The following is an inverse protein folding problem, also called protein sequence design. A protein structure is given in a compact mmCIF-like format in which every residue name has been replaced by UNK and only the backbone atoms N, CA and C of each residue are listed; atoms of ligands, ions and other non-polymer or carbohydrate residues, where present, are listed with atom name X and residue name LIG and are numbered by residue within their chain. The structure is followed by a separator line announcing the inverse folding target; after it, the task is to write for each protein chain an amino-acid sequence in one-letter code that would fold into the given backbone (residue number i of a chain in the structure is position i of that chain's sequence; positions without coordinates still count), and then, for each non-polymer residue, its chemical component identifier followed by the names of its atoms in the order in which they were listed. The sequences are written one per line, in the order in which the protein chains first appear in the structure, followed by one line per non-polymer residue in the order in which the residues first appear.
data_IF_423443999273
#
_entry.id   IF_423443999273
#
_cell.length_a   1.000
_cell.length_b   1.000
_cell.length_c   1.000
_cell.angle_alpha   90.00
_cell.angle_beta   90.00
_cell.angle_gamma   90.00
#
_symmetry.space_group_name_H-M   'P 1'
#
loop_
_entity.id
_entity.type
_entity.pdbx_description
1 polymer ?
#
# COMPACT_ATOMS: atom_id res chain seq x y z
N UNK A 1 1.93 -44.30 -3.50
CA UNK A 1 1.79 -45.46 -3.08
C UNK A 1 0.22 -46.20 -2.77
N UNK A 2 -0.86 -45.45 -2.42
CA UNK A 2 -1.87 -45.39 -1.85
C UNK A 2 -2.62 -46.11 -3.12
N UNK A 3 -2.53 -45.42 -4.50
CA UNK A 3 -3.23 -46.12 -5.77
C UNK A 3 -2.69 -47.22 -5.74
N UNK A 4 -0.65 -47.36 -5.88
CA UNK A 4 -0.84 -48.53 -6.49
C UNK A 4 -1.17 -49.60 -5.55
N UNK A 5 -1.39 -49.78 -4.05
CA UNK A 5 -2.18 -50.76 -3.25
C UNK A 5 -3.16 -50.73 -3.97
N UNK A 6 -3.74 -49.74 -4.52
CA UNK A 6 -5.32 -50.25 -4.86
C UNK A 6 -5.01 -51.02 -6.22
N UNK A 7 -4.39 -50.86 -7.02
CA UNK A 7 -4.43 -51.44 -8.41
C UNK A 7 -3.72 -52.38 -7.98
N UNK A 8 -3.36 -53.42 -6.86
CA UNK A 8 -2.75 -54.91 -6.44
C UNK A 8 -3.82 -55.29 -5.49
N UNK A 9 -4.82 -55.07 -5.29
CA UNK A 9 -5.76 -55.34 -4.43
C UNK A 9 -6.37 -56.29 -4.81
N UNK A 10 -7.87 -56.66 -4.52
CA UNK A 10 -8.24 -58.25 -5.16
C UNK A 10 -8.72 -58.81 -6.41
N UNK A 11 -8.46 -57.57 -7.12
CA UNK A 11 -8.49 -57.70 -8.35
C UNK A 11 -7.63 -57.04 -9.24
N UNK A 12 -6.24 -57.08 -9.37
CA UNK A 12 -5.22 -56.31 -9.80
C UNK A 12 -5.29 -55.71 -11.33
N UNK A 13 -5.35 -54.62 -11.60
CA UNK A 13 -5.74 -53.84 -13.04
C UNK A 13 -4.87 -52.84 -12.62
N UNK A 14 -3.76 -52.50 -13.90
CA UNK A 14 -2.92 -51.52 -14.20
C UNK A 14 -3.66 -50.18 -14.78
N UNK A 15 -3.82 -48.72 -13.75
CA UNK A 15 -4.26 -47.33 -14.73
C UNK A 15 -3.12 -47.30 -14.91
N UNK A 16 -2.96 -47.11 -16.65
CA UNK A 16 -1.45 -46.71 -17.11
C UNK A 16 -1.84 -45.22 -17.84
N UNK A 17 -3.12 -44.52 -16.61
CA UNK A 17 -3.15 -43.14 -17.08
C UNK A 17 -2.30 -42.23 -15.61
N UNK A 18 -2.04 -43.24 -14.33
CA UNK A 18 -1.45 -43.23 -13.53
C UNK A 18 -0.13 -43.56 -13.43
N UNK A 19 1.30 -43.30 -13.98
CA UNK A 19 2.19 -43.47 -14.54
C UNK A 19 3.19 -44.41 -12.84
N UNK A 20 3.08 -42.99 -12.47
CA UNK A 20 4.00 -43.03 -11.13
C UNK A 20 3.40 -43.91 -10.28
N UNK A 21 2.51 -44.34 -10.27
CA UNK A 21 1.41 -45.25 -9.37
C UNK A 21 1.57 -46.26 -9.66
N UNK A 22 1.81 -46.69 -11.44
CA UNK A 22 1.98 -48.13 -11.99
C UNK A 22 3.36 -48.51 -11.73
N UNK A 23 4.68 -47.68 -11.79
CA UNK A 23 6.29 -47.65 -11.21
C UNK A 23 6.02 -48.33 -9.74
N UNK A 24 4.97 -47.82 -8.85
CA UNK A 24 5.01 -48.04 -7.56
C UNK A 24 4.78 -49.70 -7.33
N UNK A 25 3.37 -50.16 -8.14
CA UNK A 25 2.53 -51.44 -8.19
C UNK A 25 3.77 -52.39 -8.78
N UNK A 26 4.70 -52.01 -9.79
CA UNK A 26 5.42 -52.94 -10.25
C UNK A 26 6.57 -53.43 -9.21
N UNK A 27 6.73 -52.54 -8.23
CA UNK A 27 7.86 -52.59 -6.84
C UNK A 27 7.29 -53.45 -5.66
N UNK A 28 6.07 -53.12 -5.96
CA UNK A 28 5.27 -53.81 -4.51
C UNK A 28 4.76 -55.11 -4.79
N UNK A 29 4.77 -55.73 -6.49
CA UNK A 29 4.06 -57.13 -6.93
C UNK A 29 4.85 -57.94 -6.17
N UNK A 30 3.92 -58.89 -5.78
CA UNK A 30 4.42 -59.98 -4.77
C UNK A 30 4.66 -59.63 -2.79
N UNK A 31 4.09 -58.75 -2.77
CA UNK A 31 3.91 -58.42 -1.26
C UNK A 31 2.23 -59.35 -0.52
N UNK A 32 2.80 -59.69 0.50
CA UNK A 32 1.43 -60.05 0.87
C UNK A 32 0.69 -59.28 1.17
N UNK A 33 -1.32 -59.61 0.67
CA UNK A 33 -2.07 -58.40 0.99
C UNK A 33 -2.44 -57.87 2.54
N UNK A 34 -2.08 -58.49 3.40
CA UNK A 34 -1.70 -57.98 4.97
C UNK A 34 -0.54 -56.52 5.44
N UNK A 35 0.52 -56.88 4.47
CA UNK A 35 1.31 -56.42 4.26
C UNK A 35 1.57 -54.98 3.30
N UNK A 36 0.78 -55.11 2.37
CA UNK A 36 0.25 -54.26 0.95
C UNK A 36 -0.64 -53.26 1.84
N UNK A 37 -1.79 -53.43 2.61
CA UNK A 37 -2.72 -52.83 3.25
C UNK A 37 -2.22 -51.95 4.38
N UNK A 38 -1.65 -52.71 5.47
CA UNK A 38 -0.43 -51.76 6.23
C UNK A 38 0.26 -50.86 5.59
N UNK A 39 0.87 -50.90 4.35
CA UNK A 39 1.57 -50.21 3.55
C UNK A 39 0.86 -49.00 3.48
N UNK A 40 -0.46 -49.57 2.66
CA UNK A 40 -1.57 -48.38 2.26
C UNK A 40 -2.28 -47.44 3.21
N UNK A 41 -2.23 -47.89 4.12
CA UNK A 41 -2.81 -47.12 5.51
C UNK A 41 -2.03 -46.58 6.30
N UNK A 42 -0.58 -47.25 6.38
CA UNK A 42 0.44 -45.87 7.04
C UNK A 42 0.78 -45.15 6.02
N UNK A 43 1.19 -44.85 4.66
CA UNK A 43 1.30 -44.37 3.47
C UNK A 43 -0.21 -43.22 3.90
N UNK A 44 -1.06 -43.30 3.96
CA UNK A 44 -2.40 -42.42 3.84
C UNK A 44 -2.19 -41.62 5.14
N UNK A 45 -1.74 -42.40 6.47
CA UNK A 45 -1.78 -41.60 7.22
C UNK A 45 -0.67 -40.55 7.50
N UNK A 46 0.35 -40.99 6.95
CA UNK A 46 1.45 -40.31 6.80
C UNK A 46 1.31 -38.67 6.03
N UNK A 47 0.65 -39.10 4.70
CA UNK A 47 0.29 -38.40 3.69
C UNK A 47 -0.95 -37.39 4.74
N UNK A 48 -1.78 -37.71 5.23
CA UNK A 48 -2.83 -36.44 6.41
C UNK A 48 -1.89 -36.05 7.26
N UNK A 49 -1.19 -36.59 7.84
CA UNK A 49 -0.12 -35.96 8.78
C UNK A 49 0.85 -35.08 8.19
N UNK A 50 1.26 -34.80 7.19
CA UNK A 50 2.05 -33.74 6.61
C UNK A 50 0.69 -32.71 5.78
N UNK A 51 -0.05 -32.93 5.34
CA UNK A 51 -1.33 -32.32 4.90
C UNK A 51 -1.62 -30.92 6.25
N UNK A 52 -1.65 -31.99 7.07
CA UNK A 52 -1.92 -31.19 8.48
C UNK A 52 -0.85 -30.49 9.58
N UNK A 53 -0.12 -30.83 9.22
CA UNK A 53 1.71 -30.13 9.29
C UNK A 53 1.68 -28.47 8.37
N UNK A 54 1.33 -29.24 7.18
CA UNK A 54 1.10 -27.84 5.95
C UNK A 54 0.51 -26.33 5.89
N UNK A 55 -0.71 -27.14 6.71
CA UNK A 55 -1.70 -26.50 7.19
C UNK A 55 -1.69 -25.23 7.90
N UNK A 56 -0.78 -26.02 9.46
CA UNK A 56 -0.69 -25.34 10.51
C UNK A 56 0.89 -24.35 10.35
N UNK A 57 2.01 -24.76 8.94
CA UNK A 57 2.63 -23.95 8.75
C UNK A 57 2.46 -22.62 7.77
N UNK A 58 1.15 -22.56 6.94
CA UNK A 58 0.93 -21.54 5.81
C UNK A 58 0.64 -20.42 6.84
N UNK A 59 -0.18 -20.11 8.04
CA UNK A 59 -0.36 -18.69 8.67
C UNK A 59 1.07 -18.27 9.06
N UNK A 60 1.82 -19.10 9.50
CA UNK A 60 3.01 -18.23 9.86
C UNK A 60 4.45 -18.37 9.34
N UNK A 61 4.20 -18.85 7.71
CA UNK A 61 5.30 -18.59 6.59
C UNK A 61 5.12 -18.11 5.59
N UNK A 62 6.10 -17.55 5.03
CA UNK A 62 5.84 -17.10 3.44
C UNK A 62 4.68 -17.33 2.95
N UNK A 63 3.77 -18.67 2.88
CA UNK A 63 2.84 -18.89 2.56
C UNK A 63 1.71 -18.07 2.87
N UNK A 64 1.63 -17.33 3.95
CA UNK A 64 0.64 -16.99 4.59
C UNK A 64 -0.22 -16.05 3.41
N UNK A 65 0.48 -15.58 2.84
CA UNK A 65 -0.41 -14.81 1.41
C UNK A 65 -1.24 -15.59 0.73
N UNK A 66 -1.22 -16.72 0.90
CA UNK A 66 -2.58 -17.64 0.08
C UNK A 66 -3.81 -17.46 0.51
N UNK A 67 -3.73 -17.41 2.20
CA UNK A 67 -4.86 -16.68 2.88
C UNK A 67 -5.32 -15.48 2.78
N UNK A 68 -4.24 -14.72 2.84
CA UNK A 68 -4.28 -13.20 3.29
C UNK A 68 -4.95 -12.44 2.32
N UNK A 69 -4.46 -13.14 0.49
CA UNK A 69 -4.95 -12.12 -0.85
C UNK A 69 -6.51 -12.38 -1.21
N UNK A 70 -7.18 -13.53 -0.63
CA UNK A 70 -8.26 -13.52 -1.14
C UNK A 70 -8.99 -12.15 -0.50
N UNK A 71 -9.55 -11.90 0.68
CA UNK A 71 -9.67 -10.93 1.55
C UNK A 71 -9.40 -9.83 1.23
N UNK A 72 -7.78 -9.89 0.87
CA UNK A 72 -7.12 -7.83 0.46
C UNK A 72 -8.08 -7.75 -1.18
N UNK A 73 -7.87 -8.57 -1.58
CA UNK A 73 -9.00 -8.69 -2.93
C UNK A 73 -10.17 -8.32 -3.04
N UNK A 74 -10.88 -8.91 -2.24
CA UNK A 74 -12.51 -8.40 -1.98
C UNK A 74 -12.62 -7.38 -1.23
N UNK A 75 -11.47 -6.59 -0.30
CA UNK A 75 -11.47 -5.61 0.29
C UNK A 75 -11.00 -4.70 -0.14
N UNK A 76 -10.68 -4.72 -1.50
CA UNK A 76 -9.95 -3.99 -1.93
C UNK A 76 -10.52 -2.40 -1.96
N UNK A 77 -9.46 -0.84 -1.67
CA UNK A 77 -10.22 0.10 -2.25
C UNK A 77 -10.30 0.37 -3.44
N UNK A 78 -11.83 0.65 -3.60
CA UNK A 78 -12.48 0.99 -4.98
C UNK A 78 -12.31 2.53 -5.23
N UNK A 79 -11.88 3.35 -4.76
CA UNK A 79 -11.66 4.88 -4.75
C UNK A 79 -10.73 5.49 -5.97
N UNK A 80 -11.01 6.74 -6.45
CA UNK A 80 -9.96 7.06 -7.36
C UNK A 80 -8.42 7.13 -6.57
N UNK A 81 -7.39 6.81 -7.49
CA UNK A 81 -5.89 6.56 -7.16
C UNK A 81 -5.54 7.91 -6.64
N UNK A 82 -5.06 7.94 -5.30
CA UNK A 82 -4.78 9.15 -4.52
C UNK A 82 -5.87 9.93 -3.72
N UNK A 83 -6.85 9.29 -3.45
CA UNK A 83 -7.54 9.13 -2.66
C UNK A 83 -7.30 8.97 -1.00
N UNK A 84 -7.28 10.20 -0.23
CA UNK A 84 -6.62 9.89 1.13
C UNK A 84 -7.56 9.50 2.35
N UNK A 85 -7.01 8.63 2.76
CA UNK A 85 -8.26 8.27 3.63
C UNK A 85 -8.34 9.51 4.72
N UNK A 86 -9.53 9.73 5.81
CA UNK A 86 -10.28 10.93 6.07
C UNK A 86 -9.17 10.29 7.76
N UNK A 87 -9.27 11.18 8.29
CA UNK A 87 -7.69 11.52 9.65
C UNK A 87 -9.05 10.88 10.42
N UNK A 88 -10.55 11.01 10.81
CA UNK A 88 -11.41 9.85 11.27
C UNK A 88 -12.95 10.35 10.78
N UNK A 89 -13.76 9.15 11.33
CA UNK A 89 -14.55 8.52 10.54
C UNK A 89 -15.67 8.15 11.43
N UNK A 90 -17.02 8.67 11.73
CA UNK A 90 -18.15 8.75 12.01
C UNK A 90 -18.57 7.42 12.24
N UNK A 91 -19.72 6.99 12.87
CA UNK A 91 -20.37 5.54 13.39
C UNK A 91 -20.76 4.99 12.05
N UNK A 92 -20.60 5.60 11.22
CA UNK A 92 -20.91 4.64 9.47
C UNK A 92 -19.98 5.17 8.97
N UNK A 93 -19.05 4.98 8.99
CA UNK A 93 -17.69 5.47 8.15
C UNK A 93 -17.65 6.53 7.22
N UNK A 94 -18.48 7.27 7.54
CA UNK A 94 -17.90 8.43 7.14
C UNK A 94 -17.34 9.73 7.55
N UNK A 95 -16.38 10.19 6.57
CA UNK A 95 -15.36 11.73 7.14
C UNK A 95 -16.43 12.48 7.79
N UNK A 96 -15.42 12.81 9.23
CA UNK A 96 -16.00 13.42 10.00
C UNK A 96 -15.55 14.87 9.40
N UNK A 97 -16.57 16.04 9.12
CA UNK A 97 -15.88 17.44 8.80
C UNK A 97 -15.10 17.96 10.08
N UNK A 98 -14.10 18.75 9.19
CA UNK A 98 -12.64 19.73 9.83
C UNK A 98 -13.31 20.27 11.31
N UNK A 99 -14.56 20.72 10.97
CA UNK A 99 -15.27 21.52 11.91
C UNK A 99 -16.06 20.44 13.41
N UNK A 100 -16.01 19.52 13.17
CA UNK A 100 -16.85 18.61 14.30
C UNK A 100 -15.90 17.32 14.46
N UNK A 101 -14.16 17.49 14.02
CA UNK A 101 -13.25 16.73 14.68
C UNK A 101 -12.95 16.67 16.08
N UNK A 102 -12.84 15.53 17.02
CA UNK A 102 -12.98 15.55 18.10
C UNK A 102 -11.00 15.45 18.57
N UNK A 103 -10.44 16.66 18.68
CA UNK A 103 -9.35 16.77 18.59
C UNK A 103 -8.63 15.97 19.85
N UNK A 104 -9.63 15.73 21.10
CA UNK A 104 -8.99 14.92 22.49
C UNK A 104 -8.53 13.41 21.84
N UNK A 105 -9.35 12.89 21.47
CA UNK A 105 -9.62 11.52 20.99
C UNK A 105 -9.29 11.13 19.55
N UNK A 106 -8.84 12.15 18.64
CA UNK A 106 -8.26 12.21 17.20
C UNK A 106 -6.91 11.45 17.02
N UNK A 107 -6.94 10.48 16.24
CA UNK A 107 -5.22 9.16 16.39
C UNK A 107 -4.63 10.39 14.81
N UNK A 108 -3.63 11.26 15.09
CA UNK A 108 -3.36 12.19 13.76
C UNK A 108 -2.05 11.33 12.82
N UNK A 109 -2.79 10.43 12.49
CA UNK A 109 -1.62 9.48 11.39
C UNK A 109 -1.21 7.81 12.29
N UNK A 110 -0.42 7.67 11.86
CA UNK A 110 -0.16 6.39 12.58
C UNK A 110 1.57 6.24 12.90
N UNK A 111 1.58 5.65 14.40
CA UNK A 111 3.00 5.81 14.80
C UNK A 111 3.24 4.13 15.71
N UNK A 112 2.00 4.02 15.76
CA UNK A 112 2.24 2.07 16.74
C UNK A 112 1.44 1.67 15.35
N UNK A 113 1.29 0.25 16.12
CA UNK A 113 0.69 -0.80 14.66
C UNK A 113 -0.71 -0.91 14.87
N UNK A 114 -1.60 -0.68 16.26
CA UNK A 114 -2.42 -0.11 16.36
C UNK A 114 -2.99 0.59 15.72
N UNK A 115 -2.51 1.70 15.01
CA UNK A 115 -3.15 2.46 14.45
C UNK A 115 -3.76 2.23 12.69
N UNK A 116 -2.78 1.30 12.76
CA UNK A 116 -3.43 0.92 11.40
C UNK A 116 -4.59 0.63 11.14
N UNK A 117 -5.40 0.74 10.48
CA UNK A 117 -6.94 0.36 9.48
C UNK A 117 -6.41 -1.20 9.58
N UNK A 118 -7.71 -2.32 9.90
CA UNK A 118 -7.78 -3.91 9.86
C UNK A 118 -7.01 -4.49 8.05
N UNK A 119 -7.27 -3.33 7.07
CA UNK A 119 -7.14 -3.39 6.01
C UNK A 119 -5.72 -3.05 5.45
N UNK A 120 -4.76 -2.00 6.22
CA UNK A 120 -3.78 -1.79 6.15
C UNK A 120 -2.81 -2.69 6.99
N UNK A 121 -3.01 -3.61 7.54
CA UNK A 121 -2.43 -4.62 8.48
C UNK A 121 -2.72 -5.51 7.43
N UNK A 122 -3.64 -6.31 6.58
CA UNK A 122 -4.11 -6.77 6.15
C UNK A 122 -3.25 -7.61 4.98
N UNK A 123 -2.69 -6.07 4.69
CA UNK A 123 -1.98 -5.95 3.20
C UNK A 123 -0.58 -6.82 3.50
N UNK A 124 -0.03 -6.49 4.73
CA UNK A 124 1.06 -7.14 4.90
C UNK A 124 1.05 -8.73 4.31
N UNK A 125 0.02 -9.43 5.28
CA UNK A 125 -0.56 -10.65 5.24
C UNK A 125 -0.99 -11.03 3.93
N UNK A 126 -1.22 -10.43 3.03
CA UNK A 126 -1.78 -10.32 1.81
C UNK A 126 -0.30 -10.73 -0.01
N UNK A 127 0.89 -9.86 0.94
CA UNK A 127 1.77 -9.34 0.53
C UNK A 127 3.00 -11.12 -0.38
N UNK A 128 3.10 -10.76 -1.58
CA UNK A 128 3.68 -12.68 -1.93
C UNK A 128 5.25 -11.95 -1.78
N UNK A 129 6.16 -11.14 -1.55
CA UNK A 129 7.14 -10.47 -1.72
C UNK A 129 7.69 -10.70 -3.23
N UNK A 130 7.14 -10.40 -4.22
CA UNK A 130 7.68 -10.24 -5.51
C UNK A 130 8.16 -9.08 -6.35
N UNK A 131 8.89 -8.48 -5.21
CA UNK A 131 9.54 -7.43 -5.81
C UNK A 131 8.86 -6.35 -6.99
N UNK A 132 7.26 -6.36 -7.71
CA UNK A 132 7.06 -5.61 -8.73
C UNK A 132 6.99 -4.33 -8.25
N UNK A 133 6.24 -3.55 -6.91
CA UNK A 133 6.35 -2.45 -6.64
C UNK A 133 7.81 -1.53 -6.51
N UNK A 134 8.76 -2.49 -5.76
CA UNK A 134 10.34 -2.14 -5.81
C UNK A 134 10.33 -1.40 -7.09
N UNK A 135 10.21 -2.96 -8.24
CA UNK A 135 11.22 -2.41 -9.58
C UNK A 135 10.31 -1.05 -10.23
N UNK A 136 9.38 -0.99 -9.99
CA UNK A 136 8.64 0.25 -10.16
C UNK A 136 8.99 2.12 -9.91
N UNK A 137 9.43 1.72 -8.17
CA UNK A 137 9.45 2.63 -7.36
C UNK A 137 10.50 3.67 -7.91
N UNK A 138 10.23 4.59 -7.69
CA UNK A 138 11.33 6.11 -8.55
C UNK A 138 12.17 6.24 -7.57
N UNK A 139 11.87 6.07 -6.28
CA UNK A 139 12.99 6.63 -5.54
C UNK A 139 13.93 5.11 -5.08
N UNK A 140 13.35 4.10 -5.24
CA UNK A 140 13.96 2.98 -4.82
C UNK A 140 15.35 3.32 -6.20
N UNK A 141 14.48 2.82 -7.84
CA UNK A 141 15.62 2.98 -8.60
C UNK A 141 16.41 4.25 -8.66
N UNK A 142 16.44 5.33 -8.22
CA UNK A 142 17.14 6.66 -7.83
C UNK A 142 18.40 6.34 -6.79
N UNK A 143 18.20 5.43 -6.11
CA UNK A 143 19.21 5.04 -4.63
C UNK A 143 19.16 5.33 -3.50
N UNK A 144 17.99 6.19 -3.33
CA UNK A 144 17.58 5.85 -1.99
C UNK A 144 16.84 4.86 -0.97
N UNK A 145 16.77 5.32 0.71
CA UNK A 145 16.40 4.51 1.55
C UNK A 145 15.14 3.40 1.11
N UNK A 146 14.23 4.40 0.34
CA UNK A 146 12.63 3.77 -0.03
C UNK A 146 12.58 2.61 -0.59
N UNK A 147 12.53 1.09 -0.21
CA UNK A 147 11.76 0.56 -0.57
C UNK A 147 10.44 -0.26 -0.31
N UNK A 148 9.84 0.50 -1.56
CA UNK A 148 8.22 -0.13 -1.10
C UNK A 148 7.76 -1.80 -0.34
N UNK A 149 8.45 -2.82 -1.43
CA UNK A 149 8.23 -3.95 -0.70
C UNK A 149 8.56 -4.55 0.71
N UNK A 150 9.69 -3.70 1.34
CA UNK A 150 9.76 -3.22 2.55
C UNK A 150 9.38 -3.00 3.81
N UNK A 151 8.24 -1.53 2.98
CA UNK A 151 7.69 -1.50 4.05
C UNK A 151 6.29 -2.37 4.73
N UNK A 152 5.90 -2.91 3.35
CA UNK A 152 4.64 -3.83 3.49
C UNK A 152 5.49 -5.23 4.18
N UNK A 153 6.61 -5.82 4.02
CA UNK A 153 7.25 -6.65 4.96
C UNK A 153 6.94 -6.72 6.40
N UNK A 154 8.01 -5.14 6.52
CA UNK A 154 7.67 -4.45 8.06
C UNK A 154 6.58 -4.62 8.82
N UNK A 155 5.54 -4.40 8.28
CA UNK A 155 4.20 -4.81 9.15
C UNK A 155 3.86 -5.96 9.32
N UNK A 156 4.32 -6.99 8.64
CA UNK A 156 3.99 -8.32 8.73
C UNK A 156 5.17 -8.71 9.95
N UNK A 157 5.89 -8.36 9.54
CA UNK A 157 7.69 -9.19 10.48
C UNK A 157 7.21 -8.40 11.75
N UNK A 158 6.90 -6.56 12.25
CA UNK A 158 6.65 -6.38 13.32
C UNK A 158 5.35 -6.98 14.17
N UNK A 159 4.44 -7.41 13.11
CA UNK A 159 3.02 -8.00 13.89
C UNK A 159 3.71 -9.42 14.41
N UNK A 160 4.37 -10.05 13.50
CA UNK A 160 5.16 -11.47 14.12
C UNK A 160 6.15 -11.48 15.50
N UNK A 161 6.78 -10.44 15.10
CA UNK A 161 7.79 -10.15 16.48
C UNK A 161 7.05 -9.55 17.45
N UNK A 162 6.26 -8.92 17.55
CA UNK A 162 5.65 -7.89 18.71
C UNK A 162 4.19 -8.74 19.12
N UNK A 163 3.31 -9.71 18.11
CA UNK A 163 2.20 -10.42 18.37
C UNK A 163 1.83 -10.75 19.63
N UNK A 164 2.75 -10.94 20.24
CA UNK A 164 2.48 -11.49 21.80
C UNK A 164 2.35 -10.80 23.04
N UNK A 165 3.21 -9.41 22.61
CA UNK A 165 3.19 -7.93 23.52
C UNK A 165 1.51 -7.58 23.67
N UNK A 166 1.39 -6.93 22.15
CA UNK A 166 0.53 -6.15 21.96
C UNK A 166 -1.04 -6.86 22.04
N UNK A 167 -1.18 -8.44 22.08
CA UNK A 167 -2.06 -9.06 22.47
C UNK A 167 -2.35 -9.12 24.04
N UNK A 168 -1.28 -8.70 24.92
CA UNK A 168 -1.14 -8.72 26.21
C UNK A 168 -1.82 -7.11 26.91
N UNK A 169 -1.59 -6.57 25.52
CA UNK A 169 -1.97 -4.74 25.71
C UNK A 169 -0.66 -4.07 26.08
N UNK A 170 0.52 -5.10 25.96
CA UNK A 170 1.82 -4.05 26.70
C UNK A 170 2.59 -3.58 25.03
N UNK A 171 2.70 -2.57 25.22
CA UNK A 171 3.82 -1.41 24.02
C UNK A 171 5.03 -2.16 24.11
N UNK A 172 5.23 -2.29 22.51
CA UNK A 172 7.02 -2.45 22.25
C UNK A 172 7.60 -1.57 22.25
N UNK A 173 8.81 -1.67 23.00
CA UNK A 173 9.62 -0.57 22.55
C UNK A 173 10.16 0.19 21.45
N UNK A 174 9.81 -0.46 20.11
CA UNK A 174 10.02 -0.23 18.72
C UNK A 174 8.68 0.54 18.46
N UNK A 175 8.74 1.55 17.59
CA UNK A 175 7.49 2.09 16.68
C UNK A 175 7.50 1.71 15.34
N UNK A 176 6.27 1.79 14.68
CA UNK A 176 6.11 1.53 13.12
C UNK A 176 7.25 2.83 12.66
N UNK A 177 6.89 4.16 13.02
CA UNK A 177 8.01 5.07 12.46
C UNK A 177 9.49 4.42 12.91
N UNK A 178 10.03 4.23 13.43
CA UNK A 178 11.35 3.61 14.02
C UNK A 178 11.66 2.56 13.07
N UNK A 179 10.56 1.46 12.21
CA UNK A 179 10.90 0.25 11.85
C UNK A 179 11.02 0.80 10.39
N UNK A 180 10.36 1.67 9.55
CA UNK A 180 10.21 2.39 8.18
C UNK A 180 11.16 3.28 8.11
N UNK A 181 11.70 3.87 9.08
CA UNK A 181 12.78 4.87 9.56
C UNK A 181 12.38 6.04 8.59
N UNK A 182 12.45 7.61 9.05
CA UNK A 182 12.01 8.73 8.50
C UNK A 182 12.80 9.33 6.95
N UNK A 183 13.54 8.75 7.10
CA UNK A 183 14.57 9.05 5.65
C UNK A 183 13.80 7.85 4.41
N UNK A 184 13.09 6.62 4.78
CA UNK A 184 12.11 6.09 3.69
C UNK A 184 11.06 6.75 3.39
N UNK A 185 10.49 6.89 4.69
CA UNK A 185 8.61 7.53 4.42
C UNK A 185 9.06 8.88 3.62
N UNK A 186 10.19 9.56 4.10
CA UNK A 186 10.46 10.97 3.43
C UNK A 186 10.85 10.44 1.82
N UNK A 187 11.24 10.06 1.66
CA UNK A 187 11.68 9.21 0.28
C UNK A 187 10.58 9.08 -0.91
N UNK A 188 9.87 8.57 -0.32
CA UNK A 188 7.98 8.37 -1.19
C UNK A 188 7.79 9.53 -2.07
N UNK A 189 7.43 9.54 -3.23
CA UNK A 189 6.91 10.69 -3.92
C UNK A 189 5.66 10.79 -3.91
N UNK A 190 4.97 9.60 -3.44
CA UNK A 190 3.54 9.11 -3.91
C UNK A 190 2.91 9.84 -5.48
N UNK A 191 3.87 8.47 -6.23
CA UNK A 191 3.32 8.09 -7.44
C UNK A 191 2.51 7.56 -7.50
N UNK A 192 1.88 6.34 -6.69
CA UNK A 192 1.21 4.74 -7.00
C UNK A 192 1.58 4.23 -7.77
N UNK A 193 2.64 4.31 -7.78
CA UNK A 193 3.31 3.03 -9.28
C UNK A 193 3.46 1.94 -8.37
N UNK A 194 4.11 1.90 -7.32
CA UNK A 194 3.86 0.53 -6.34
C UNK A 194 2.72 0.27 -6.36
N UNK A 195 1.22 0.87 -6.11
CA UNK A 195 0.18 0.40 -5.72
C UNK A 195 -0.53 -0.20 -7.31
N UNK A 196 -0.50 0.66 -8.47
CA UNK A 196 -0.61 -0.04 -9.72
C UNK A 196 -0.05 -1.00 -9.97
N UNK A 197 1.52 -1.51 -9.78
CA UNK A 197 1.85 -2.84 -9.96
C UNK A 197 1.75 -3.76 -9.27
N UNK A 198 0.65 -3.65 -8.30
CA UNK A 198 0.83 -4.67 -7.13
C UNK A 198 -0.06 -5.58 -7.46
N UNK A 199 -0.47 -7.08 -7.62
CA UNK A 199 -0.94 -7.83 -8.78
C UNK A 199 -2.28 -8.32 -7.20
N UNK A 200 -2.16 -7.99 -6.19
CA UNK A 200 -3.18 -8.23 -5.13
C UNK A 200 -3.42 -7.06 -3.91
N UNK A 201 -3.37 -5.92 -4.74
CA UNK A 201 -3.99 -4.46 -4.31
C UNK A 201 -3.79 -3.72 -3.36
N UNK A 202 -2.27 -4.36 -2.89
CA UNK A 202 -1.62 -3.30 -1.49
C UNK A 202 -1.62 -2.21 -1.66
N UNK A 203 -2.15 -1.44 -0.78
CA UNK A 203 -1.85 0.51 -0.53
C UNK A 203 -0.75 0.52 0.10
N UNK A 204 0.51 0.47 -0.45
CA UNK A 204 1.53 1.02 0.51
C UNK A 204 1.89 2.93 0.45
N UNK A 205 1.13 3.65 -0.75
CA UNK A 205 1.27 5.19 -0.50
C UNK A 205 0.29 5.85 1.01
N UNK A 206 -1.06 4.82 1.04
CA UNK A 206 -2.02 5.68 2.59
C UNK A 206 -0.89 4.96 3.74
N UNK A 207 0.06 3.97 3.76
CA UNK A 207 0.20 3.57 5.10
C UNK A 207 1.86 4.47 5.41
N UNK A 208 2.15 4.68 3.99
CA UNK A 208 3.44 6.22 4.19
C UNK A 208 2.64 7.43 4.48
N UNK A 209 1.59 7.91 4.38
CA UNK A 209 1.04 9.31 4.55
C UNK A 209 0.73 9.28 5.98
N UNK A 210 -0.01 7.94 6.21
CA UNK A 210 -0.87 8.05 7.38
C UNK A 210 0.43 8.36 8.45
N UNK A 211 1.84 7.51 8.65
CA UNK A 211 2.69 7.90 9.05
C UNK A 211 4.05 9.67 9.11
N UNK A 212 3.08 9.77 7.74
CA UNK A 212 4.26 11.14 8.19
C UNK A 212 2.77 12.07 8.83
N UNK A 213 1.29 12.19 8.65
CA UNK A 213 0.95 12.27 9.65
C UNK A 213 0.98 12.63 10.89
N UNK A 214 1.39 11.42 11.53
CA UNK A 214 1.82 11.38 12.60
C UNK A 214 3.04 12.17 12.95
N UNK A 215 4.07 12.53 12.02
CA UNK A 215 5.19 13.29 11.99
C UNK A 215 5.36 14.41 11.97
N UNK A 216 4.48 14.77 11.27
CA UNK A 216 4.20 15.88 11.27
C UNK A 216 3.16 16.97 12.12
N UNK A 217 1.71 16.39 12.56
CA UNK A 217 0.67 16.97 13.19
C UNK A 217 0.81 16.14 14.79
N UNK A 218 2.03 15.40 14.77
CA UNK A 218 1.82 14.96 16.27
C UNK A 218 3.27 15.24 16.82
N UNK A 219 4.52 14.67 16.25
CA UNK A 219 5.76 14.31 16.58
C UNK A 219 6.17 16.21 16.22
N UNK A 220 5.76 16.61 15.35
CA UNK A 220 6.51 17.70 14.70
C UNK A 220 7.97 17.40 13.79
N UNK A 221 7.72 16.13 13.82
CA UNK A 221 9.55 15.77 13.30
C UNK A 221 9.23 15.81 11.60
N UNK A 222 9.85 16.70 10.94
CA UNK A 222 10.00 16.64 9.65
C UNK A 222 11.20 17.43 9.26
N UNK A 223 11.69 17.18 7.88
CA UNK A 223 12.61 18.15 7.02
C UNK A 223 12.70 19.69 7.22
N UNK A 224 13.69 19.68 7.86
CA UNK A 224 14.16 21.79 8.33
C UNK A 224 13.51 22.19 7.04
N UNK A 225 13.77 21.97 6.11
CA UNK A 225 13.17 22.81 4.59
C UNK A 225 11.74 22.94 4.67
N UNK A 226 10.61 21.89 5.09
CA UNK A 226 8.94 22.21 5.33
C UNK A 226 8.59 23.21 5.69
N UNK A 227 9.15 23.72 7.00
CA UNK A 227 9.40 24.47 8.30
C UNK A 227 9.08 26.03 7.06
N UNK A 228 10.21 26.48 6.03
CA UNK A 228 9.67 27.39 5.48
C UNK A 228 8.74 27.27 4.77
N UNK A 229 8.26 26.32 3.86
CA UNK A 229 7.01 26.15 3.58
C UNK A 229 5.81 26.30 4.33
N UNK A 230 5.53 25.52 5.04
CA UNK A 230 4.65 25.33 5.79
C UNK A 230 4.28 26.62 6.42
N UNK A 231 4.89 27.37 7.14
CA UNK A 231 4.73 28.96 7.50
C UNK A 231 4.05 30.05 6.42
N UNK A 232 5.08 30.05 5.19
CA UNK A 232 4.34 30.89 4.24
C UNK A 232 2.94 30.40 3.24
N UNK A 233 2.86 28.57 3.79
CA UNK A 233 1.52 28.31 3.31
C UNK A 233 0.54 29.00 4.23
N UNK A 234 0.22 28.77 5.15
CA UNK A 234 -0.11 29.42 6.60
C UNK A 234 -0.42 30.73 6.33
N UNK A 235 0.53 31.63 6.32
CA UNK A 235 0.31 33.17 6.11
C UNK A 235 0.13 33.67 4.84
N UNK A 236 0.51 33.34 3.63
CA UNK A 236 0.45 33.53 2.63
C UNK A 236 -0.27 32.78 1.27
N UNK A 237 -1.00 31.78 1.68
CA UNK A 237 -1.26 30.77 0.59
C UNK A 237 -0.29 30.61 -0.18
N UNK A 238 1.09 30.61 -0.08
CA UNK A 238 1.73 30.05 -1.40
C UNK A 238 3.31 29.55 -0.66
N UNK A 239 3.91 28.81 -0.84
CA UNK A 239 5.42 28.56 -0.75
C UNK A 239 6.22 29.47 -0.97
N UNK A 240 6.50 30.54 -1.38
CA UNK A 240 7.08 31.71 -1.95
C UNK A 240 7.17 32.66 -0.66
N UNK A 241 6.39 32.90 0.10
CA UNK A 241 5.79 33.68 1.02
C UNK A 241 5.41 34.90 0.58
N UNK A 242 5.21 35.16 -1.01
CA UNK A 242 4.76 36.31 -1.49
C UNK A 242 3.24 36.73 -1.23
N UNK A 243 2.96 37.88 -0.92
CA UNK A 243 1.87 38.65 -0.66
C UNK A 243 0.70 38.05 -1.76
N UNK A 244 -0.62 37.50 -1.10
CA UNK A 244 -1.84 36.87 -2.11
C UNK A 244 -2.26 38.25 -2.85
N UNK A 245 -1.87 39.09 -2.72
CA UNK A 245 -2.41 40.56 -3.68
C UNK A 245 -1.81 40.50 -4.88
N UNK A 246 -0.31 40.29 -5.02
CA UNK A 246 0.93 39.84 -6.37
C UNK A 246 0.73 38.47 -6.58
N UNK A 247 -0.51 37.56 -6.50
CA UNK A 247 -1.19 36.74 -7.49
C UNK A 247 -1.14 36.82 -9.05
N UNK A 248 -1.95 38.08 -8.78
CA UNK A 248 -2.12 38.05 -10.49
C UNK A 248 -1.06 38.95 -11.28
N UNK A 249 -0.12 39.60 -10.81
CA UNK A 249 1.08 40.39 -11.13
C UNK A 249 1.86 40.04 -12.57
N UNK A 250 1.76 38.91 -12.83
CA UNK A 250 2.31 37.52 -14.10
C UNK A 250 1.50 38.56 -14.93
N UNK A 251 -0.05 38.72 -15.17
CA UNK A 251 -0.85 39.01 -16.03
C UNK A 251 -1.06 40.59 -16.41
N UNK A 252 -0.03 41.35 -15.91
CA UNK A 252 0.17 42.68 -16.12
C UNK A 252 0.20 43.03 -17.70
N UNK A 253 -0.14 43.99 -18.14
CA UNK A 253 -0.29 44.15 -19.72
C UNK A 253 -1.25 43.39 -20.40
N UNK A 254 -2.01 42.58 -20.44
CA UNK A 254 -2.49 41.14 -20.81
C UNK A 254 -3.77 41.43 -21.40
N UNK A 255 -4.32 42.37 -20.38
CA UNK A 255 -5.86 42.87 -20.49
C UNK A 255 -6.34 41.33 -20.44
N UNK A 256 -6.53 40.57 -19.08
CA UNK A 256 -7.61 39.58 -18.78
C UNK A 256 -8.21 39.63 -17.94
N UNK A 257 -9.32 39.21 -17.67
CA UNK A 257 -10.51 39.21 -16.90
C UNK A 257 -9.82 38.74 -15.15
N UNK A 258 -9.50 39.01 -14.14
CA UNK A 258 -9.41 38.56 -13.15
C UNK A 258 -10.44 38.34 -11.90
N UNK A 259 -10.65 37.80 -11.83
CA UNK A 259 -11.89 37.48 -10.70
C UNK A 259 -13.23 37.47 -11.29
N UNK A 260 -13.62 37.80 -12.54
CA UNK A 260 -14.75 37.92 -13.45
C UNK A 260 -15.49 37.01 -13.93
N UNK A 261 -16.71 36.67 -14.07
CA UNK A 261 -17.01 35.64 -14.73
C UNK A 261 -16.96 35.49 -16.08
N UNK A 262 -16.21 34.72 -16.51
CA UNK A 262 -15.94 33.80 -17.71
C UNK A 262 -16.67 32.44 -17.97
N UNK A 263 -16.47 31.94 -19.64
CA UNK A 263 -16.21 30.92 -19.83
C UNK A 263 -15.76 29.56 -19.61
N UNK A 264 -14.44 30.14 -19.32
CA UNK A 264 -13.35 29.15 -18.77
C UNK A 264 -12.61 29.87 -17.56
N UNK A 265 -12.21 29.07 -16.45
CA UNK A 265 -11.18 29.47 -15.90
C UNK A 265 -9.76 28.77 -15.96
N UNK A 266 -8.62 30.10 -15.92
CA UNK A 266 -7.65 29.31 -15.66
C UNK A 266 -6.80 29.78 -14.78
N UNK A 267 -6.93 28.31 -14.18
CA UNK A 267 -6.21 28.40 -12.70
C UNK A 267 -4.69 28.31 -13.31
N UNK A 268 -3.86 29.52 -12.90
CA UNK A 268 -2.78 29.56 -13.33
C UNK A 268 -1.80 28.69 -12.03
N UNK A 269 -2.07 28.64 -10.75
CA UNK A 269 -1.62 27.34 -9.49
C UNK A 269 -0.10 29.02 -9.07
N UNK A 270 0.13 28.77 -7.70
CA UNK A 270 1.65 28.98 -7.23
C UNK A 270 2.73 29.49 -8.50
N UNK A 271 3.01 28.05 -9.07
CA UNK A 271 4.01 27.94 -9.72
C UNK A 271 3.77 29.48 -10.78
N UNK A 272 3.03 29.32 -11.73
CA UNK A 272 2.65 29.88 -12.66
C UNK A 272 2.15 30.99 -12.48
N UNK A 273 2.37 31.85 -11.41
CA UNK A 273 1.89 33.35 -10.47
C UNK A 273 3.58 33.84 -9.68
N UNK A 274 4.15 33.03 -9.51
CA UNK A 274 5.22 33.44 -8.95
C UNK A 274 6.57 32.96 -9.21
N UNK A 275 6.59 31.96 -9.63
CA UNK A 275 8.24 31.47 -10.35
C UNK A 275 8.38 32.16 -11.90
N UNK A 276 9.96 32.61 -11.75
CA UNK A 276 9.65 33.33 -13.18
C UNK A 276 9.90 32.55 -14.50
N UNK A 277 10.50 31.58 -14.65
CA UNK A 277 10.06 30.39 -15.65
C UNK A 277 8.57 30.12 -15.84
N UNK A 278 8.02 30.05 -14.49
CA UNK A 278 6.76 30.04 -14.99
C UNK A 278 5.46 30.81 -15.24
N UNK A 279 6.06 31.97 -14.53
CA UNK A 279 5.19 33.10 -15.59
C UNK A 279 5.47 33.37 -16.97
N UNK A 280 6.26 33.28 -17.58
CA UNK A 280 6.32 33.05 -18.60
C UNK A 280 5.82 32.24 -19.55
N UNK A 281 5.28 31.00 -19.02
CA UNK A 281 4.68 29.70 -19.65
C UNK A 281 3.18 30.49 -19.14
N UNK A 282 2.90 30.95 -18.49
CA UNK A 282 1.40 31.42 -17.92
C UNK A 282 1.06 32.60 -19.04
N UNK A 283 1.83 33.54 -18.95
CA UNK A 283 1.70 34.88 -20.49
C UNK A 283 1.65 34.36 -21.49
N UNK A 284 2.64 33.36 -22.07
CA UNK A 284 2.35 32.90 -23.53
C UNK A 284 1.19 32.35 -23.69
N UNK A 285 0.63 30.88 -22.60
CA UNK A 285 -0.84 30.04 -22.33
C UNK A 285 -2.04 31.54 -22.41
N UNK A 286 -1.90 32.41 -21.78
CA UNK A 286 -3.10 33.86 -21.92
C UNK A 286 -3.04 34.32 -23.28
N UNK A 287 -1.91 34.56 -23.63
CA UNK A 287 -1.67 34.68 -24.97
C UNK A 287 -2.94 33.60 -26.25
N UNK A 288 -2.30 32.72 -25.57
CA UNK A 288 -2.55 31.85 -26.86
C UNK A 288 -3.88 31.38 -27.13
N UNK A 289 -4.56 31.43 -25.89
CA UNK A 289 -6.24 31.53 -25.39
C UNK A 289 -6.89 32.77 -25.91
N UNK A 290 -6.32 34.13 -26.06
CA UNK A 290 -6.71 35.09 -26.35
C UNK A 290 -7.10 34.93 -27.60
N UNK A 291 -5.69 34.95 -28.81
CA UNK A 291 -5.71 34.61 -29.82
C UNK A 291 -6.90 33.62 -30.31
N UNK A 292 -7.07 32.77 -30.05
CA UNK A 292 -7.99 31.88 -30.07
C UNK A 292 -9.37 32.09 -29.40
N UNK A 293 -9.73 33.33 -29.26
CA UNK A 293 -10.80 33.80 -28.89
C UNK A 293 -11.45 33.08 -28.15
N UNK A 294 -10.59 32.88 -26.74
CA UNK A 294 -11.38 31.77 -25.77
C UNK A 294 -12.26 33.06 -24.79
N UNK A 295 -12.93 33.21 -23.96
CA UNK A 295 -13.55 33.91 -23.21
C UNK A 295 -12.97 33.05 -21.30
N UNK A 296 -11.91 33.59 -21.24
CA UNK A 296 -11.50 33.10 -19.60
C UNK A 296 -11.09 34.23 -18.83
N UNK A 297 -10.99 33.72 -17.70
CA UNK A 297 -10.73 34.77 -16.32
C UNK A 297 -9.65 33.85 -15.96
N UNK A 298 -9.04 34.68 -15.03
CA UNK A 298 -7.54 33.99 -14.60
C UNK A 298 -8.12 34.24 -12.57
#
# INVERSE_FOLDING_TARGET
IVEAGYMLGDDPEYNYWEPVGVLFAMQMEGLEKESLRTLVDASYWIHMLLIGGFLIEIPQTKHSHLIGTIPNVMFQDHNPMGAMNPMQVDENDMAVKTDDLDFDNLTLGVNKFEDFTWRQLSDGWACTACARCQDVCPAYNSGKTLNPMQIIMDVKNYGKEHGSLLVAGEDPSETIVDRFTPDAIWACTTCYACVDACPVHIEHVPKLTDTRRHLVMEASEFPEELQSLFNNLERNSNPWGMGAHTRADWAEGLDVKIGEPAEYLFYVGCAGSFDERNKKVSRATARLLKEAGVDFSI
#
